data_IF_774519765268
#
_entry.id   IF_774519765268
#
_cell.length_a   1.000
_cell.length_b   1.000
_cell.length_c   1.000
_cell.angle_alpha   90.00
_cell.angle_beta   90.00
_cell.angle_gamma   90.00
#
_symmetry.space_group_name_H-M   'P 1'
#
loop_
_entity.id
_entity.type
_entity.pdbx_description
1 polymer ?
#
# COMPACT_ATOMS: atom_id res chain seq x y z
N UNK A 1 31.74 11.83 -19.99
CA UNK A 1 31.27 12.96 -18.93
C UNK A 1 29.84 13.28 -19.09
N UNK A 2 29.82 13.87 -17.98
CA UNK A 2 28.43 13.86 -18.00
C UNK A 2 27.55 15.26 -18.09
N UNK A 3 26.66 14.88 -19.39
CA UNK A 3 26.08 16.42 -19.85
C UNK A 3 24.40 16.36 -19.19
N UNK A 4 24.51 17.07 -18.35
CA UNK A 4 23.92 17.70 -17.58
C UNK A 4 22.52 18.50 -18.42
N UNK A 5 21.42 18.17 -18.54
CA UNK A 5 20.28 19.38 -19.38
C UNK A 5 19.88 19.98 -18.13
N UNK A 6 19.50 21.21 -18.10
CA UNK A 6 19.62 22.39 -17.37
C UNK A 6 17.82 22.42 -17.35
N UNK A 7 17.22 22.43 -16.62
CA UNK A 7 15.67 23.08 -15.97
C UNK A 7 15.63 24.47 -17.11
N UNK A 8 14.23 24.16 -17.77
CA UNK A 8 13.35 24.79 -18.76
C UNK A 8 12.27 25.17 -17.59
N UNK A 9 12.34 26.33 -16.42
CA UNK A 9 11.41 27.05 -16.20
C UNK A 9 10.50 27.59 -16.82
N UNK A 10 8.91 27.11 -16.81
CA UNK A 10 7.76 27.36 -17.31
C UNK A 10 6.38 28.24 -16.41
N UNK A 11 6.90 28.88 -15.65
CA UNK A 11 6.01 29.38 -14.63
C UNK A 11 4.63 30.27 -15.61
N UNK A 12 3.64 29.81 -15.40
CA UNK A 12 2.47 30.48 -15.55
C UNK A 12 1.30 30.31 -14.52
N UNK A 13 1.53 31.46 -14.05
CA UNK A 13 0.52 32.13 -13.14
C UNK A 13 -0.72 32.09 -13.45
N UNK A 14 -1.48 31.59 -12.94
CA UNK A 14 -3.14 32.25 -13.27
C UNK A 14 -4.06 32.20 -11.99
N UNK A 15 -3.92 33.43 -11.56
CA UNK A 15 -5.03 33.89 -10.11
C UNK A 15 -5.86 33.87 -10.76
N UNK A 16 -6.88 33.28 -10.24
CA UNK A 16 -8.41 33.06 -10.56
C UNK A 16 -8.73 32.90 -8.74
N UNK A 17 -9.21 34.05 -8.32
CA UNK A 17 -9.71 34.60 -7.03
C UNK A 17 -11.46 34.57 -7.48
N UNK A 18 -11.80 33.68 -6.49
CA UNK A 18 -13.81 32.99 -6.62
C UNK A 18 -13.79 33.09 -5.45
N UNK A 19 -14.47 33.75 -5.10
CA UNK A 19 -15.40 34.09 -3.27
C UNK A 19 -16.48 33.87 -3.81
N UNK A 20 -17.08 32.70 -3.86
CA UNK A 20 -18.90 32.46 -3.61
C UNK A 20 -18.73 32.02 -2.39
N UNK A 21 -19.65 32.99 -1.55
CA UNK A 21 -20.02 32.38 -0.09
C UNK A 21 -21.58 32.07 -0.17
N UNK A 22 -21.94 31.60 -0.05
CA UNK A 22 -23.46 31.75 0.98
C UNK A 22 -23.82 29.96 1.13
N UNK A 23 -24.48 30.48 2.49
CA UNK A 23 -25.50 29.77 3.18
C UNK A 23 -25.41 28.17 3.70
N UNK A 24 -24.48 27.70 5.01
CA UNK A 24 -25.80 27.76 5.94
C UNK A 24 -26.73 26.56 6.13
N UNK A 25 -25.66 26.13 7.07
CA UNK A 25 -26.96 24.91 7.41
C UNK A 25 -26.14 24.58 9.13
N UNK A 26 -26.86 25.57 9.77
CA UNK A 26 -27.32 25.46 11.26
C UNK A 26 -28.26 24.23 11.17
N UNK A 27 -27.94 23.46 12.25
CA UNK A 27 -29.31 22.12 12.48
C UNK A 27 -29.02 21.60 13.54
N UNK A 28 -29.40 22.15 14.66
CA UNK A 28 -29.44 21.32 15.87
C UNK A 28 -30.44 20.13 15.61
N UNK A 29 -30.42 19.14 16.37
CA UNK A 29 -31.40 18.46 16.38
C UNK A 29 -31.25 16.90 16.62
N UNK A 30 -31.33 17.33 18.23
CA UNK A 30 -31.47 15.94 18.91
C UNK A 30 -32.82 15.22 18.28
N UNK A 31 -32.18 13.77 18.50
CA UNK A 31 -33.37 12.82 18.92
C UNK A 31 -32.59 11.76 19.88
N UNK A 32 -32.64 11.56 21.06
CA UNK A 32 -32.47 10.31 21.98
C UNK A 32 -33.51 9.12 21.84
N UNK A 33 -32.30 8.01 21.69
CA UNK A 33 -32.92 7.03 21.77
C UNK A 33 -32.22 5.41 22.98
N UNK A 34 -32.64 6.26 24.07
CA UNK A 34 -32.34 5.13 25.03
C UNK A 34 -33.20 3.80 24.69
N UNK A 35 -31.90 3.05 24.55
CA UNK A 35 -32.54 1.32 24.15
C UNK A 35 -31.63 0.77 24.89
N UNK A 36 -32.05 0.22 26.02
CA UNK A 36 -31.86 -1.22 26.57
C UNK A 36 -30.27 -1.80 26.86
N UNK A 37 -30.00 -1.49 28.38
CA UNK A 37 -29.67 -3.00 29.10
C UNK A 37 -29.51 -3.84 27.92
N UNK A 38 -28.26 -4.44 28.19
CA UNK A 38 -27.56 -6.09 27.76
C UNK A 38 -26.95 -6.54 28.98
N UNK A 39 -27.71 -6.45 30.32
CA UNK A 39 -26.70 -7.67 31.03
C UNK A 39 -26.58 -8.67 30.51
N UNK A 40 -25.49 -9.26 30.45
CA UNK A 40 -24.95 -10.77 30.23
C UNK A 40 -23.76 -11.13 30.64
N UNK A 41 -23.89 -11.47 31.74
CA UNK A 41 -23.10 -12.38 32.94
C UNK A 41 -22.87 -13.67 32.11
N UNK A 42 -21.70 -14.09 32.39
CA UNK A 42 -21.00 -15.21 31.99
C UNK A 42 -19.55 -15.82 32.96
N UNK A 43 -20.21 -16.39 33.88
CA UNK A 43 -18.86 -17.25 34.84
C UNK A 43 -17.70 -17.99 34.57
N UNK A 44 -16.86 -17.92 35.44
CA UNK A 44 -16.44 -19.08 35.21
C UNK A 44 -15.16 -20.10 34.41
N UNK A 45 -14.32 -19.78 35.00
CA UNK A 45 -13.35 -21.08 34.37
C UNK A 45 -11.86 -21.07 34.77
N UNK A 46 -11.79 -21.71 36.22
CA UNK A 46 -10.23 -21.95 36.92
C UNK A 46 -10.06 -23.14 35.97
N UNK A 47 -8.77 -23.46 36.42
CA UNK A 47 -8.04 -24.52 36.20
C UNK A 47 -6.91 -25.46 35.32
N UNK A 48 -6.08 -25.20 36.00
CA UNK A 48 -4.93 -25.96 34.71
C UNK A 48 -3.29 -25.89 35.43
N UNK A 49 -3.10 -26.38 36.10
CA UNK A 49 -1.90 -26.29 36.65
C UNK A 49 -1.31 -27.99 36.13
N UNK A 50 -0.76 -27.71 35.60
CA UNK A 50 -0.01 -29.19 34.69
C UNK A 50 1.83 -28.72 34.93
N UNK A 51 2.16 -29.66 35.69
CA UNK A 51 3.74 -30.05 35.97
C UNK A 51 3.77 -30.99 35.38
N UNK A 52 5.02 -31.14 34.79
CA UNK A 52 5.24 -32.57 33.76
C UNK A 52 7.17 -32.37 33.92
N UNK A 53 7.47 -33.15 34.98
CA UNK A 53 9.29 -33.23 35.52
C UNK A 53 9.35 -34.39 34.58
N UNK A 54 9.92 -34.28 32.93
CA UNK A 54 10.29 -34.77 32.09
C UNK A 54 11.56 -34.86 32.09
N UNK A 55 12.78 -35.64 32.70
CA UNK A 55 14.20 -35.82 32.74
C UNK A 55 14.87 -36.32 31.19
N UNK A 56 15.73 -36.16 31.33
CA UNK A 56 17.18 -36.52 29.98
C UNK A 56 17.10 -36.80 29.33
N UNK A 57 17.45 -37.15 27.53
CA UNK A 57 17.92 -37.85 26.94
C UNK A 57 18.61 -37.60 25.89
N UNK A 58 20.02 -37.57 26.15
CA UNK A 58 20.98 -37.50 25.48
C UNK A 58 20.70 -38.29 23.57
N UNK A 59 20.92 -37.83 22.45
CA UNK A 59 21.33 -38.50 21.48
C UNK A 59 20.91 -38.03 20.14
N UNK A 60 21.87 -36.97 19.24
CA UNK A 60 21.71 -36.58 17.81
C UNK A 60 20.89 -37.55 16.83
N UNK A 61 20.61 -36.67 15.94
CA UNK A 61 20.42 -37.08 15.11
C UNK A 61 19.59 -35.94 14.16
N UNK A 62 20.42 -35.21 13.28
CA UNK A 62 20.04 -33.81 12.53
C UNK A 62 19.32 -34.72 11.55
N UNK A 63 17.80 -34.35 11.41
CA UNK A 63 16.78 -34.06 10.25
C UNK A 63 17.00 -32.56 10.17
N UNK A 64 17.68 -32.07 9.13
CA UNK A 64 17.14 -30.59 8.46
C UNK A 64 15.88 -30.06 8.48
N UNK A 65 15.05 -30.00 9.50
CA UNK A 65 14.09 -28.81 9.84
C UNK A 65 14.38 -27.62 9.64
N UNK A 66 14.84 -27.44 8.19
CA UNK A 66 15.49 -25.91 8.08
C UNK A 66 14.23 -25.47 8.18
N UNK A 67 13.57 -24.55 9.62
CA UNK A 67 13.21 -23.36 9.77
C UNK A 67 13.89 -22.69 8.94
N UNK A 68 12.51 -22.23 7.37
CA UNK A 68 12.94 -21.56 6.56
C UNK A 68 13.50 -19.89 7.23
N UNK A 69 14.92 -19.99 7.23
CA UNK A 69 15.59 -17.99 7.97
C UNK A 69 14.67 -17.29 6.62
N UNK A 70 13.25 -16.64 7.09
CA UNK A 70 13.09 -15.82 6.34
C UNK A 70 14.13 -14.62 6.20
N UNK A 71 15.04 -14.59 5.10
CA UNK A 71 16.32 -13.83 4.72
C UNK A 71 15.34 -12.63 3.99
N UNK A 72 14.69 -11.69 5.03
CA UNK A 72 14.43 -10.28 4.81
C UNK A 72 15.33 -9.42 4.35
N UNK A 73 15.48 -9.88 3.37
CA UNK A 73 16.39 -8.73 2.46
C UNK A 73 15.85 -7.12 2.40
N UNK A 74 16.94 -6.42 2.56
CA UNK A 74 16.43 -5.08 3.16
C UNK A 74 15.68 -4.11 2.12
N UNK A 75 15.16 -3.25 2.61
CA UNK A 75 14.36 -2.15 1.65
C UNK A 75 15.17 -2.27 0.30
N UNK A 76 14.72 -2.28 -1.07
CA UNK A 76 14.94 -2.15 -1.85
C UNK A 76 14.79 -0.31 -2.91
N UNK A 77 15.57 -0.10 -3.30
CA UNK A 77 15.03 1.37 -4.32
C UNK A 77 14.20 1.28 -4.92
N UNK A 78 13.64 2.02 -4.60
CA UNK A 78 12.10 2.88 -5.25
C UNK A 78 11.93 4.06 -6.26
N UNK A 79 11.59 4.28 -7.43
CA UNK A 79 11.77 5.11 -8.33
C UNK A 79 10.04 5.21 -8.29
N UNK A 80 9.49 6.38 -8.60
CA UNK A 80 8.30 6.92 -9.35
C UNK A 80 8.70 7.41 -10.50
N UNK A 81 8.07 6.94 -11.70
CA UNK A 81 8.81 7.64 -13.17
C UNK A 81 7.53 7.90 -13.55
N UNK A 82 6.37 7.50 -13.57
CA UNK A 82 5.26 8.37 -13.64
C UNK A 82 3.96 7.91 -12.86
N UNK A 83 3.02 9.04 -12.42
CA UNK A 83 2.48 8.95 -12.14
C UNK A 83 0.94 9.69 -12.61
N UNK A 84 -0.23 9.53 -13.50
CA UNK A 84 -0.83 10.06 -14.75
C UNK A 84 -2.26 10.50 -13.96
N UNK A 85 -2.22 10.42 -12.72
CA UNK A 85 -3.37 11.13 -11.78
C UNK A 85 -3.40 12.01 -11.16
N UNK A 86 -3.81 13.66 -11.31
CA UNK A 86 -2.95 14.63 -10.54
C UNK A 86 -3.52 14.67 -9.14
N UNK A 87 -4.66 14.62 -9.21
CA UNK A 87 -5.39 14.68 -7.74
C UNK A 87 -4.95 13.56 -6.55
N UNK A 88 -3.89 12.50 -6.98
CA UNK A 88 -3.52 11.49 -6.05
C UNK A 88 -1.85 11.89 -6.07
N UNK A 89 -1.12 12.27 -4.53
CA UNK A 89 0.33 12.03 -4.91
C UNK A 89 1.21 11.10 -4.06
N UNK A 90 1.77 10.17 -4.58
CA UNK A 90 2.73 8.91 -3.94
C UNK A 90 2.73 10.18 -2.13
N UNK A 91 2.79 9.15 -1.34
CA UNK A 91 3.74 10.02 -0.40
C UNK A 91 5.00 8.95 0.26
N UNK A 92 4.63 7.68 -0.60
CA UNK A 92 5.52 6.42 0.47
C UNK A 92 5.67 5.49 -0.31
N UNK A 93 6.79 4.80 -0.66
CA UNK A 93 7.27 3.67 -1.29
C UNK A 93 8.03 2.33 -0.13
N UNK A 94 6.93 1.75 0.34
CA UNK A 94 7.68 0.90 1.72
C UNK A 94 8.40 -0.72 0.77
N UNK A 95 9.14 -1.13 0.06
CA UNK A 95 9.61 -2.55 -0.51
C UNK A 95 9.61 -3.68 0.90
N UNK A 96 9.23 -4.54 0.22
CA UNK A 96 9.74 -6.22 1.14
C UNK A 96 10.19 -7.24 0.02
N UNK A 97 11.43 -7.76 0.50
CA UNK A 97 11.57 -8.92 -0.18
C UNK A 97 11.58 -9.96 1.17
N UNK A 98 10.51 -10.77 0.77
CA UNK A 98 10.38 -12.34 1.34
C UNK A 98 10.29 -13.38 0.59
N UNK A 99 9.54 -14.27 0.79
CA UNK A 99 8.78 -15.44 -0.10
C UNK A 99 8.76 -14.76 -1.33
N UNK A 100 7.77 -13.30 -1.75
CA UNK A 100 7.54 -12.24 -2.82
C UNK A 100 8.14 -11.07 -2.76
N UNK A 101 8.74 -10.50 -3.78
CA UNK A 101 8.65 -9.24 -3.51
C UNK A 101 7.26 -8.47 -3.45
N UNK A 102 7.04 -7.37 -2.90
CA UNK A 102 6.09 -6.19 -2.65
C UNK A 102 6.16 -4.92 -2.64
N UNK A 103 5.78 -4.30 -2.64
CA UNK A 103 5.68 -2.56 -2.43
C UNK A 103 4.26 -1.68 -1.41
N UNK A 104 4.29 -1.67 -0.26
CA UNK A 104 3.36 -0.93 -0.28
C UNK A 104 3.46 0.54 -0.48
N UNK A 105 2.12 0.97 -1.59
CA UNK A 105 2.54 2.36 -1.89
C UNK A 105 1.40 3.38 -1.43
N UNK A 106 1.95 4.11 -0.59
CA UNK A 106 1.07 5.36 0.26
C UNK A 106 0.66 6.36 -0.85
N UNK A 107 -0.80 7.02 -1.04
CA UNK A 107 -1.33 7.86 -1.52
C UNK A 107 -1.79 9.26 -0.92
N UNK A 108 -1.70 10.02 -0.81
CA UNK A 108 -2.50 11.38 -0.35
C UNK A 108 -3.51 11.48 -1.80
N UNK A 109 -5.11 11.70 -1.09
CA UNK A 109 -5.69 11.94 -2.18
C UNK A 109 -6.10 13.96 -1.93
N UNK A 110 -5.44 14.38 -2.85
CA UNK A 110 -5.43 15.89 -3.08
C UNK A 110 -6.70 16.48 -3.98
N UNK A 111 -7.17 16.01 -4.10
CA UNK A 111 -9.03 15.63 -5.61
C UNK A 111 -9.96 16.06 -4.45
N UNK A 112 -11.09 16.35 -4.69
CA UNK A 112 -12.21 17.06 -4.06
C UNK A 112 -13.31 15.58 -3.66
N UNK A 113 -12.96 14.51 -4.20
CA UNK A 113 -13.94 13.45 -4.39
C UNK A 113 -13.31 12.24 -2.88
N UNK A 114 -14.13 10.82 -2.58
CA UNK A 114 -13.62 9.82 -2.16
C UNK A 114 -13.14 8.85 -3.15
N UNK A 115 -12.23 8.61 -2.93
CA UNK A 115 -11.45 7.14 -3.71
C UNK A 115 -10.97 6.65 -2.98
N UNK A 116 -10.41 5.45 -3.31
CA UNK A 116 -9.61 4.28 -2.76
C UNK A 116 -8.24 3.67 -3.55
N UNK A 117 -7.42 3.69 -2.86
CA UNK A 117 -6.13 3.19 -3.51
C UNK A 117 -6.07 2.32 -4.88
N UNK A 118 -7.12 1.25 -4.05
CA UNK A 118 -7.34 -0.12 -5.40
C UNK A 118 -7.56 0.47 -6.69
N UNK A 119 -8.67 1.37 -6.74
CA UNK A 119 -9.35 1.66 -7.89
C UNK A 119 -8.00 2.24 -9.18
N UNK A 120 -6.81 2.14 -8.75
CA UNK A 120 -5.64 2.63 -9.62
C UNK A 120 -5.15 1.49 -10.35
N UNK A 121 -4.29 1.54 -11.43
CA UNK A 121 -3.33 0.64 -11.90
C UNK A 121 -2.25 0.94 -11.90
N UNK A 122 -0.94 -0.49 -11.52
CA UNK A 122 0.15 0.27 -10.88
C UNK A 122 0.76 -1.29 -11.51
N UNK A 123 1.55 -0.61 -12.15
CA UNK A 123 2.80 -1.15 -13.41
C UNK A 123 4.22 -1.14 -12.60
N UNK A 124 4.82 -2.03 -12.42
CA UNK A 124 6.55 -2.52 -11.99
C UNK A 124 7.30 -2.71 -12.93
N UNK A 125 8.29 -1.79 -12.92
CA UNK A 125 9.04 -2.88 -13.71
C UNK A 125 10.74 -2.86 -12.74
N UNK A 126 11.28 -3.99 -12.70
CA UNK A 126 11.93 -4.81 -11.83
C UNK A 126 13.12 -4.63 -12.65
N UNK A 127 14.76 -4.52 -11.85
CA UNK A 127 15.42 -4.25 -12.05
C UNK A 127 16.57 -4.91 -11.34
N UNK A 128 17.71 -5.72 -11.70
CA UNK A 128 18.70 -6.59 -10.86
C UNK A 128 20.08 -5.25 -10.31
N UNK A 129 20.81 -6.05 -9.23
CA UNK A 129 22.26 -4.94 -9.16
C UNK A 129 22.84 -4.60 -10.05
N UNK A 130 23.13 -4.94 -11.33
CA UNK A 130 23.68 -4.29 -12.09
C UNK A 130 22.79 -3.50 -13.32
N UNK A 131 21.71 -3.23 -12.99
CA UNK A 131 20.60 -2.16 -13.04
C UNK A 131 20.39 -3.03 -15.01
N UNK A 132 20.09 -4.65 -14.85
CA UNK A 132 19.53 -5.05 -16.09
C UNK A 132 18.09 -5.28 -15.66
N UNK A 133 17.18 -4.82 -16.63
CA UNK A 133 15.94 -5.33 -16.69
C UNK A 133 15.32 -6.32 -16.05
N UNK A 134 14.66 -6.87 -15.36
CA UNK A 134 14.00 -8.26 -14.83
C UNK A 134 12.81 -8.39 -15.69
N UNK A 135 11.99 -7.47 -15.59
CA UNK A 135 10.77 -7.36 -16.33
C UNK A 135 9.36 -6.37 -15.82
N UNK A 136 8.65 -6.00 -16.61
CA UNK A 136 7.73 -4.89 -16.25
C UNK A 136 6.00 -5.58 -16.26
N UNK A 137 5.61 -5.38 -15.29
CA UNK A 137 4.42 -6.47 -14.88
C UNK A 137 3.30 -5.16 -14.44
N UNK A 138 2.04 -5.73 -14.20
CA UNK A 138 1.07 -4.78 -13.57
C UNK A 138 0.90 -5.89 -12.18
N UNK A 139 0.30 -4.93 -11.12
CA UNK A 139 0.68 -5.47 -10.05
C UNK A 139 -1.00 -6.50 -9.78
N UNK A 140 -0.74 -7.60 -8.76
CA UNK A 140 -2.06 -7.40 -7.91
C UNK A 140 -1.97 -6.13 -7.24
N UNK A 141 -3.21 -6.13 -6.65
CA UNK A 141 -3.65 -5.11 -5.53
C UNK A 141 -3.93 -5.80 -4.48
N UNK A 142 -3.72 -5.60 -3.23
CA UNK A 142 -4.73 -6.01 -1.84
C UNK A 142 -4.73 -4.51 -1.09
N UNK A 143 -6.01 -3.75 -0.60
CA UNK A 143 -6.44 -2.77 0.21
C UNK A 143 -5.91 -3.10 1.55
N UNK A 144 -5.00 -2.42 2.10
CA UNK A 144 -4.95 -1.87 3.61
C UNK A 144 -5.76 -0.83 4.31
N UNK A 145 -6.86 -0.41 3.76
CA UNK A 145 -7.51 0.33 4.24
C UNK A 145 -8.50 1.14 3.64
N UNK A 146 -9.50 1.78 4.34
CA UNK A 146 -10.61 1.92 3.48
C UNK A 146 -10.32 3.26 2.61
N UNK A 147 -11.52 3.59 2.05
CA UNK A 147 -11.40 4.89 1.07
C UNK A 147 -10.62 5.94 1.83
N UNK A 148 -9.74 6.58 1.16
CA UNK A 148 -9.52 8.07 1.09
C UNK A 148 -10.82 9.37 1.00
N UNK A 149 -10.66 10.45 1.91
CA UNK A 149 -11.47 11.18 1.50
C UNK A 149 -10.73 12.12 1.34
N UNK A 150 -10.82 13.95 0.87
CA UNK A 150 -10.16 14.92 0.45
C UNK A 150 -9.18 14.68 1.39
N UNK A 151 -7.49 15.09 1.10
CA UNK A 151 -6.43 15.75 2.21
C UNK A 151 -6.65 14.16 2.90
N UNK A 152 -6.66 12.77 2.84
CA UNK A 152 -6.52 11.88 3.70
C UNK A 152 -5.59 10.71 2.87
N UNK A 153 -4.66 10.03 3.59
CA UNK A 153 -4.07 9.11 3.02
C UNK A 153 -4.64 7.70 2.88
N UNK A 154 -4.00 6.69 2.47
CA UNK A 154 -4.71 5.02 1.77
C UNK A 154 -3.51 4.64 1.42
N UNK A 155 -3.54 3.49 1.49
CA UNK A 155 -2.39 2.41 1.10
C UNK A 155 -3.03 1.25 0.16
N UNK A 156 -1.94 0.70 -0.44
CA UNK A 156 -2.30 -0.42 -0.91
C UNK A 156 -0.81 -1.20 -1.56
N UNK A 157 -0.82 -2.68 -0.89
CA UNK A 157 0.19 -3.63 -1.31
C UNK A 157 -0.15 -4.04 -2.80
N UNK A 158 1.02 -3.81 -3.93
CA UNK A 158 1.26 -4.04 -4.99
C UNK A 158 2.25 -5.11 -5.29
N UNK A 159 1.89 -6.16 -5.59
CA UNK A 159 2.90 -7.32 -6.31
C UNK A 159 2.72 -7.64 -7.86
N UNK A 160 3.74 -7.98 -8.17
CA UNK A 160 4.10 -8.58 -9.38
C UNK A 160 3.18 -9.61 -9.79
N UNK A 161 2.54 -9.79 -10.78
CA UNK A 161 1.59 -11.02 -10.96
C UNK A 161 2.22 -12.43 -11.42
N UNK A 162 3.44 -11.75 -12.17
CA UNK A 162 3.84 -13.14 -13.38
C UNK A 162 5.31 -12.77 -13.42
N UNK A 163 5.86 -12.08 -11.96
CA UNK A 163 7.51 -12.03 -12.12
C UNK A 163 8.19 -13.97 -11.60
N UNK A 164 8.67 -14.43 -12.66
CA UNK A 164 9.42 -15.29 -12.39
C UNK A 164 10.55 -15.43 -12.43
N UNK A 165 11.00 -14.67 -11.53
CA UNK A 165 12.57 -14.51 -11.06
C UNK A 165 12.47 -14.24 -9.61
N UNK A 166 13.57 -14.73 -9.05
CA UNK A 166 13.75 -14.62 -7.62
C UNK A 166 14.02 -13.26 -7.10
N UNK A 167 12.78 -13.24 -6.05
CA UNK A 167 12.43 -11.64 -5.47
C UNK A 167 13.89 -11.19 -4.61
N UNK A 168 14.57 -12.21 -3.82
CA UNK A 168 16.12 -11.76 -3.88
C UNK A 168 17.45 -10.60 -5.10
N UNK A 169 16.69 -10.82 -6.37
CA UNK A 169 17.61 -10.44 -7.20
C UNK A 169 17.37 -9.28 -7.76
N UNK A 170 15.78 -8.61 -7.22
CA UNK A 170 15.57 -7.33 -7.71
C UNK A 170 16.19 -6.41 -6.47
N UNK A 171 16.99 -5.42 -7.10
CA UNK A 171 17.63 -4.57 -6.27
C UNK A 171 17.18 -3.11 -6.61
N UNK A 172 16.39 -3.07 -7.62
CA UNK A 172 15.65 -1.62 -7.59
C UNK A 172 14.34 -1.55 -8.27
N UNK A 173 13.66 -1.03 -8.32
CA UNK A 173 12.15 -1.03 -8.89
C UNK A 173 11.86 0.65 -9.61
N UNK A 174 10.87 0.80 -10.64
CA UNK A 174 10.57 1.56 -11.02
C UNK A 174 8.69 1.22 -11.10
N UNK A 175 8.39 2.55 -10.59
CA UNK A 175 6.48 2.34 -10.20
C UNK A 175 5.78 3.83 -11.32
N UNK A 176 4.75 3.34 -12.40
CA UNK A 176 4.22 3.81 -12.81
C UNK A 176 2.63 4.01 -12.13
N UNK A 177 1.73 4.78 -12.40
CA UNK A 177 0.53 4.85 -11.84
C UNK A 177 -0.56 5.52 -12.97
N UNK A 178 -1.18 4.90 -12.91
CA UNK A 178 -2.43 5.05 -14.26
C UNK A 178 -3.85 4.72 -14.28
N UNK A 179 -4.93 4.76 -15.27
CA UNK A 179 -6.05 4.23 -15.06
C UNK A 179 -6.36 2.91 -16.09
N UNK A 180 -5.12 2.68 -17.03
CA UNK A 180 -5.24 1.60 -17.77
C UNK A 180 -6.07 -0.06 -17.47
N UNK A 181 -6.21 -0.48 -18.05
CA UNK A 181 -6.72 -2.07 -17.46
C UNK A 181 -7.76 -2.31 -16.28
N UNK A 182 -8.06 -1.07 -15.58
CA UNK A 182 -9.28 -0.89 -14.85
C UNK A 182 -10.77 -1.30 -15.64
N UNK A 183 -11.47 -2.45 -15.24
CA UNK A 183 -13.17 -2.51 -16.08
C UNK A 183 -13.67 -1.37 -14.85
N UNK A 184 -14.79 -0.86 -15.71
CA UNK A 184 -15.17 0.86 -15.58
C UNK A 184 -16.08 0.89 -13.92
N UNK A 185 -16.06 -0.32 -13.98
CA UNK A 185 -17.18 -0.26 -11.96
C UNK A 185 -15.91 -0.52 -11.07
N UNK A 186 -14.71 -0.89 -11.21
CA UNK A 186 -13.58 -0.40 -10.30
C UNK A 186 -12.67 0.58 -10.50
N UNK A 187 -12.95 1.51 -11.44
CA UNK A 187 -12.41 2.49 -11.97
C UNK A 187 -12.00 3.48 -10.65
N UNK A 188 -11.32 4.20 -10.98
CA UNK A 188 -11.09 5.36 -9.82
C UNK A 188 -11.59 6.70 -10.54
N UNK A 189 -12.23 7.30 -9.48
CA UNK A 189 -13.29 8.69 -9.60
C UNK A 189 -11.79 9.66 -10.36
N UNK A 190 -11.05 10.09 -10.84
CA UNK A 190 -9.62 10.65 -11.00
C UNK A 190 -9.73 10.28 -12.84
N UNK A 191 -9.86 9.39 -13.22
CA UNK A 191 -10.10 8.40 -14.42
C UNK A 191 -11.16 8.71 -15.38
N UNK A 192 -10.21 9.44 -16.43
CA UNK A 192 -11.46 9.94 -17.35
C UNK A 192 -12.24 9.03 -18.25
#
# INVERSE_FOLDING_TARGET
MRRRELLRRGSATLLATGSVAVAGCSGDGGNGNESDSGDGGGDGGDGGDGGGDGSDSDGGGGDGSEDPTLTTSGPVDGEVVSNAIEELVIVTLDSQVSNVFSVTVTLENTGDQRTTAMNYTYTLTLFDGADTELGTVVANKANLGAGMSAGQQGSVIVTPQFYDGEPSDVARYELTVDCSEIADEDRGVYCP
#
